data_IF_984222530274
#
_entry.id   IF_984222530274
#
_cell.length_a   1.000
_cell.length_b   1.000
_cell.length_c   1.000
_cell.angle_alpha   90.00
_cell.angle_beta   90.00
_cell.angle_gamma   90.00
#
_symmetry.space_group_name_H-M   'P 1'
#
loop_
_entity.id
_entity.type
_entity.pdbx_description
1 polymer ?
#
# COMPACT_ATOMS: atom_id res chain seq x y z
N UNK A 1 29.83 13.53 -42.46
CA UNK A 1 29.48 12.13 -41.56
C UNK A 1 30.10 12.67 -39.95
N UNK A 2 29.10 12.97 -39.45
CA UNK A 2 29.30 12.90 -37.59
C UNK A 2 27.76 12.54 -37.29
N UNK A 3 27.64 10.97 -37.38
CA UNK A 3 26.76 10.46 -36.33
C UNK A 3 26.95 10.36 -35.54
N UNK A 4 26.46 11.96 -34.26
CA UNK A 4 26.69 11.91 -32.81
C UNK A 4 25.38 10.52 -32.26
N UNK A 5 26.38 9.62 -31.79
CA UNK A 5 25.68 8.34 -30.65
C UNK A 5 25.59 9.01 -29.70
N UNK A 6 24.29 9.27 -29.38
CA UNK A 6 23.49 9.37 -28.17
C UNK A 6 23.75 8.33 -27.34
N UNK A 7 24.60 7.98 -26.86
CA UNK A 7 24.58 6.79 -25.74
C UNK A 7 23.42 7.20 -24.90
N UNK A 8 22.43 5.85 -24.60
CA UNK A 8 21.36 6.01 -23.32
C UNK A 8 22.01 6.52 -21.94
N UNK A 9 21.94 7.57 -21.39
CA UNK A 9 22.31 7.83 -19.94
C UNK A 9 21.50 7.06 -19.02
N UNK A 10 21.89 5.45 -18.49
CA UNK A 10 21.19 4.58 -18.09
C UNK A 10 21.57 4.77 -16.40
N UNK A 11 20.84 5.97 -16.00
CA UNK A 11 20.80 6.70 -14.45
C UNK A 11 20.26 4.81 -13.90
N UNK A 12 20.88 4.31 -13.46
CA UNK A 12 20.68 3.29 -12.46
C UNK A 12 20.18 3.94 -11.53
N UNK A 13 19.06 4.67 -11.20
CA UNK A 13 18.84 4.44 -9.65
C UNK A 13 18.66 3.36 -9.15
N UNK A 14 19.58 3.52 -8.11
CA UNK A 14 20.00 2.24 -7.23
C UNK A 14 18.00 1.41 -6.65
N UNK A 15 18.26 -0.37 -6.88
CA UNK A 15 16.69 -0.56 -6.38
C UNK A 15 16.48 -0.43 -4.50
N UNK A 16 16.45 0.79 -4.32
CA UNK A 16 16.39 1.30 -3.38
C UNK A 16 14.99 0.76 -2.37
N UNK A 17 14.83 0.03 -1.68
CA UNK A 17 13.02 -0.53 -1.21
C UNK A 17 12.81 0.59 -0.09
N UNK A 18 13.42 0.88 0.70
CA UNK A 18 13.62 2.05 1.66
C UNK A 18 13.51 3.44 0.95
N UNK A 19 13.71 3.59 0.70
CA UNK A 19 14.23 5.05 -0.33
C UNK A 19 12.70 4.85 -1.14
N UNK A 20 12.50 3.99 -2.26
CA UNK A 20 11.11 4.23 -2.97
C UNK A 20 10.01 4.68 -2.41
N UNK A 21 9.85 3.65 -1.05
CA UNK A 21 8.64 3.17 -0.07
C UNK A 21 8.62 4.59 0.29
N UNK A 22 9.41 5.27 0.91
CA UNK A 22 9.84 7.02 2.04
C UNK A 22 9.15 7.49 0.73
N UNK A 23 10.02 7.84 -0.11
CA UNK A 23 9.48 8.59 -1.49
C UNK A 23 7.82 8.96 -1.83
N UNK A 24 7.52 7.67 -1.76
CA UNK A 24 5.95 6.81 -1.67
C UNK A 24 5.02 7.92 -0.69
N UNK A 25 5.53 7.81 0.44
CA UNK A 25 4.45 8.44 1.89
C UNK A 25 5.43 9.67 1.77
N UNK A 26 6.21 10.43 1.60
CA UNK A 26 6.47 11.51 1.40
C UNK A 26 5.56 12.59 0.38
N UNK A 27 5.41 12.07 -0.79
CA UNK A 27 4.45 12.44 -1.54
C UNK A 27 3.20 12.83 -1.44
N UNK A 28 2.93 11.58 -0.48
CA UNK A 28 1.32 12.04 0.26
C UNK A 28 1.04 13.16 1.32
N UNK A 29 2.31 13.30 2.04
CA UNK A 29 2.23 14.01 2.83
C UNK A 29 2.80 15.28 2.96
N UNK A 30 3.29 15.47 1.58
CA UNK A 30 4.10 17.24 1.39
C UNK A 30 2.64 17.88 0.76
N UNK A 31 2.22 18.95 1.53
CA UNK A 31 1.58 19.89 1.32
C UNK A 31 1.90 21.18 2.08
N UNK A 32 2.69 22.06 1.68
CA UNK A 32 3.30 23.07 1.94
C UNK A 32 1.74 23.99 2.83
N UNK A 33 2.17 24.32 4.18
CA UNK A 33 1.12 25.43 4.71
C UNK A 33 -0.28 24.52 5.19
N UNK A 34 -0.30 23.34 5.24
CA UNK A 34 -1.02 22.53 5.25
C UNK A 34 -1.34 21.82 6.33
N UNK A 35 -1.94 21.87 7.93
CA UNK A 35 -1.80 21.15 9.01
C UNK A 35 -2.88 20.09 8.52
N UNK A 36 -2.25 18.93 9.16
CA UNK A 36 -2.76 17.42 9.08
C UNK A 36 -2.96 16.79 10.07
N UNK A 37 -3.80 16.07 10.02
CA UNK A 37 -3.86 14.87 11.46
C UNK A 37 -3.25 13.45 10.46
N UNK A 38 -2.91 12.83 10.92
CA UNK A 38 -2.45 11.24 10.28
C UNK A 38 -3.36 10.50 10.73
N UNK A 39 -3.82 9.45 10.42
CA UNK A 39 -4.90 8.72 11.08
C UNK A 39 -4.37 7.18 10.09
N UNK A 40 -3.56 5.83 11.16
CA UNK A 40 -3.17 4.82 10.70
C UNK A 40 -3.76 3.79 11.58
N UNK A 41 -4.11 2.38 10.82
CA UNK A 41 -3.93 1.43 11.53
C UNK A 41 -2.47 0.78 12.28
N UNK A 42 -2.49 -0.23 12.74
CA UNK A 42 -1.66 -1.10 13.09
C UNK A 42 -0.66 -1.20 12.29
N UNK A 43 -0.99 -1.93 11.17
CA UNK A 43 0.24 -2.56 10.14
C UNK A 43 0.26 -1.31 9.55
N UNK A 44 -0.16 -0.44 9.16
CA UNK A 44 0.69 1.40 8.28
C UNK A 44 1.25 1.29 9.35
N UNK A 45 1.32 1.54 10.75
CA UNK A 45 2.25 2.45 11.89
C UNK A 45 3.20 1.26 11.43
N UNK A 46 3.34 0.07 11.47
CA UNK A 46 4.67 -0.84 11.31
C UNK A 46 5.37 -0.62 9.99
N UNK A 47 4.73 -0.23 8.99
CA UNK A 47 5.64 0.26 7.71
C UNK A 47 5.88 1.68 7.68
N UNK A 48 5.21 2.82 8.60
CA UNK A 48 5.57 4.39 8.57
C UNK A 48 7.05 4.24 9.58
N UNK A 49 6.89 4.08 10.69
CA UNK A 49 7.76 3.80 11.58
C UNK A 49 8.98 3.44 11.68
N UNK A 50 9.36 3.00 10.94
CA UNK A 50 11.24 2.81 10.39
C UNK A 50 11.17 4.00 9.27
N UNK A 51 10.94 4.62 8.54
CA UNK A 51 10.94 5.10 7.68
C UNK A 51 10.76 6.96 8.43
N UNK A 52 9.84 6.96 9.05
CA UNK A 52 9.27 8.99 9.50
C UNK A 52 9.55 8.91 10.61
N UNK A 53 10.72 9.53 10.67
CA UNK A 53 10.79 10.10 12.38
C UNK A 53 9.27 11.00 13.01
N UNK A 54 9.13 10.96 14.13
CA UNK A 54 8.17 12.49 14.34
C UNK A 54 8.46 13.80 13.90
N UNK A 55 9.42 14.07 13.81
CA UNK A 55 10.20 15.37 13.47
C UNK A 55 9.97 15.47 12.23
N UNK A 56 10.70 14.49 11.36
CA UNK A 56 10.11 14.61 9.99
C UNK A 56 8.31 14.42 9.70
N UNK A 57 7.30 13.95 9.99
CA UNK A 57 5.89 14.14 9.68
C UNK A 57 5.88 15.67 10.42
N UNK A 58 5.97 16.03 11.44
CA UNK A 58 6.08 18.01 11.82
C UNK A 58 6.35 18.53 10.62
N UNK A 59 7.91 18.46 9.63
CA UNK A 59 7.90 19.04 8.79
C UNK A 59 7.58 18.65 7.69
N UNK A 60 6.29 18.05 7.55
CA UNK A 60 5.31 17.79 6.60
C UNK A 60 4.00 18.58 7.16
N UNK A 61 4.07 19.26 8.42
CA UNK A 61 2.92 19.24 8.72
C UNK A 61 1.57 18.79 9.27
N UNK A 62 2.28 17.58 9.63
CA UNK A 62 1.38 16.42 11.04
C UNK A 62 1.58 16.78 12.04
N UNK A 63 0.19 17.28 12.21
CA UNK A 63 0.46 17.79 14.07
C UNK A 63 -0.34 16.70 15.09
N UNK A 64 -0.68 15.59 14.64
CA UNK A 64 -1.41 14.53 15.07
C UNK A 64 -0.98 12.95 14.74
N UNK A 65 -0.12 12.21 15.36
CA UNK A 65 -0.61 10.78 14.56
C UNK A 65 -1.39 10.21 15.35
N UNK A 66 -2.55 9.87 15.07
CA UNK A 66 -3.44 9.08 16.00
C UNK A 66 -4.44 7.51 15.20
N UNK A 67 -4.55 6.34 15.81
CA UNK A 67 -4.88 5.20 15.63
C UNK A 67 -6.42 5.18 15.01
N UNK A 68 -6.61 4.41 14.37
CA UNK A 68 -8.01 4.34 13.51
C UNK A 68 -8.38 3.71 14.54
N UNK A 69 -8.44 2.72 15.38
CA UNK A 69 -9.02 1.93 16.44
C UNK A 69 -9.06 2.58 17.42
N UNK A 70 -8.82 4.15 17.71
CA UNK A 70 -9.32 5.04 18.95
C UNK A 70 -10.64 5.06 18.55
N UNK A 71 -11.16 5.10 18.92
CA UNK A 71 -12.75 5.40 19.07
C UNK A 71 -13.15 6.72 19.48
N UNK A 72 -12.45 7.31 21.11
CA UNK A 72 -12.91 8.51 21.65
C UNK A 72 -11.72 9.69 20.94
N UNK A 73 -11.28 9.62 19.46
CA UNK A 73 -10.86 10.56 18.92
C UNK A 73 -11.80 11.82 19.04
N UNK A 74 -11.38 13.22 19.61
CA UNK A 74 -11.80 14.15 19.15
C UNK A 74 -11.73 14.67 18.05
N UNK A 75 -13.46 15.07 17.58
CA UNK A 75 -13.42 15.96 16.11
C UNK A 75 -12.40 17.30 15.70
N UNK A 76 -11.93 17.45 14.87
CA UNK A 76 -11.27 18.92 14.69
C UNK A 76 -11.38 19.50 13.14
N UNK A 77 -12.69 19.85 13.20
CA UNK A 77 -13.34 20.31 11.87
C UNK A 77 -13.03 21.10 11.28
N UNK A 78 -11.12 21.63 11.57
CA UNK A 78 -10.53 22.76 10.90
C UNK A 78 -10.04 21.86 10.17
N UNK A 79 -9.44 21.04 10.55
CA UNK A 79 -7.66 20.24 9.98
C UNK A 79 -8.49 18.95 8.93
N UNK A 80 -7.28 18.77 8.08
CA UNK A 80 -7.51 17.90 6.81
C UNK A 80 -6.98 16.64 7.88
N UNK A 81 -7.76 15.43 7.51
CA UNK A 81 -7.10 14.19 8.36
C UNK A 81 -6.70 13.57 6.71
N UNK A 82 -5.69 12.57 6.90
CA UNK A 82 -4.96 11.51 5.91
C UNK A 82 -4.93 10.14 6.60
N UNK A 83 -5.49 9.51 5.85
CA UNK A 83 -5.63 8.35 6.26
C UNK A 83 -4.56 7.42 5.78
N UNK A 84 -3.50 6.63 6.70
CA UNK A 84 -3.13 5.23 5.57
C UNK A 84 -3.03 4.48 6.31
N UNK A 85 -3.86 3.53 5.49
CA UNK A 85 -4.48 2.30 6.19
C UNK A 85 -4.65 1.15 5.00
N UNK A 86 -4.75 -0.01 5.66
CA UNK A 86 -5.40 -1.21 5.34
C UNK A 86 -6.95 -1.28 4.58
N UNK A 87 -7.05 -1.95 3.74
CA UNK A 87 -8.40 -1.75 2.91
C UNK A 87 -9.09 -2.81 3.47
N UNK A 88 -9.47 -3.24 4.89
CA UNK A 88 -10.50 -3.47 5.47
C UNK A 88 -11.31 -3.43 5.81
N UNK A 89 -12.27 -4.06 6.10
CA UNK A 89 -14.14 -3.90 6.09
C UNK A 89 -13.94 -2.72 7.32
N UNK A 90 -13.41 -3.27 8.58
CA UNK A 90 -13.35 -1.91 9.66
C UNK A 90 -13.02 -0.88 9.70
N UNK A 91 -11.72 -0.90 8.58
CA UNK A 91 -11.16 0.44 8.93
C UNK A 91 -11.91 1.20 7.88
N UNK A 92 -12.88 0.72 6.78
CA UNK A 92 -13.85 1.31 6.22
C UNK A 92 -15.00 2.23 6.57
N UNK A 93 -15.56 1.07 7.90
CA UNK A 93 -16.55 1.36 8.69
C UNK A 93 -16.40 2.75 9.52
N UNK A 94 -15.23 2.38 9.64
CA UNK A 94 -14.61 3.80 10.70
C UNK A 94 -14.64 4.90 9.98
N UNK A 95 -14.18 5.02 8.77
CA UNK A 95 -14.07 6.21 7.49
C UNK A 95 -14.76 6.72 7.29
N UNK A 96 -15.98 5.88 7.06
CA UNK A 96 -17.63 5.97 7.21
C UNK A 96 -17.68 7.06 8.07
N UNK A 97 -17.90 6.54 9.01
CA UNK A 97 -18.32 6.92 10.65
C UNK A 97 -17.90 8.43 11.09
N UNK A 98 -16.64 8.37 10.40
CA UNK A 98 -16.31 9.92 10.54
C UNK A 98 -16.06 10.55 9.36
N UNK A 99 -16.74 10.49 8.58
CA UNK A 99 -17.08 11.07 7.67
C UNK A 99 -18.61 11.68 8.06
N UNK A 100 -19.64 10.64 8.46
CA UNK A 100 -20.63 11.51 8.55
C UNK A 100 -20.58 12.11 9.98
N UNK A 101 -20.06 11.91 10.99
CA UNK A 101 -19.81 12.72 11.90
C UNK A 101 -19.03 14.34 11.83
N UNK A 102 -18.49 14.36 10.63
CA UNK A 102 -17.53 15.71 10.41
C UNK A 102 -16.60 15.68 11.07
N UNK A 103 -15.78 15.10 11.85
CA UNK A 103 -14.52 14.90 12.00
C UNK A 103 -13.18 15.93 11.55
N UNK A 104 -13.17 15.73 10.48
CA UNK A 104 -12.43 16.56 9.99
C UNK A 104 -12.99 17.42 8.59
N UNK A 105 -11.99 18.51 8.41
CA UNK A 105 -12.70 19.15 7.16
C UNK A 105 -12.50 18.98 5.63
N UNK A 106 -11.10 17.78 5.19
CA UNK A 106 -11.11 17.23 4.33
C UNK A 106 -10.66 15.62 4.76
N UNK A 107 -11.04 14.29 3.84
CA UNK A 107 -9.83 13.09 3.97
C UNK A 107 -9.47 13.09 2.82
N UNK A 108 -8.06 12.24 3.21
CA UNK A 108 -6.88 11.90 2.23
C UNK A 108 -6.99 10.32 2.29
N UNK A 109 -7.55 9.60 1.52
CA UNK A 109 -7.61 8.09 2.04
C UNK A 109 -6.34 7.27 1.01
N UNK A 110 -6.00 6.90 1.48
CA UNK A 110 -4.42 6.11 1.38
C UNK A 110 -4.35 4.49 2.10
N UNK A 111 -4.82 3.85 0.79
CA UNK A 111 -5.06 2.14 1.11
C UNK A 111 -3.30 1.62 0.75
N UNK A 112 -2.49 1.32 2.49
CA UNK A 112 -1.35 0.49 1.38
C UNK A 112 -1.44 -0.70 0.82
N UNK A 113 -2.66 -1.16 0.32
CA UNK A 113 -2.55 -2.58 -0.46
C UNK A 113 -3.34 -2.27 -1.57
N UNK A 114 -3.50 -3.25 -2.23
CA UNK A 114 -4.98 -3.32 -3.28
C UNK A 114 -6.20 -3.53 -2.72
N UNK A 115 -6.93 -2.54 -3.60
CA UNK A 115 -8.30 -2.90 -2.83
C UNK A 115 -9.17 -3.79 -3.68
N UNK A 116 -10.06 -4.66 -3.01
CA UNK A 116 -10.74 -5.74 -4.01
C UNK A 116 -11.72 -4.51 -4.43
N UNK A 117 -12.25 -5.30 -5.85
CA UNK A 117 -13.22 -4.81 -6.83
C UNK A 117 -14.58 -4.95 -5.99
N UNK A 118 -14.87 -6.03 -4.90
CA UNK A 118 -16.12 -6.43 -4.14
C UNK A 118 -15.91 -4.89 -3.03
N UNK A 119 -14.86 -5.01 -2.69
CA UNK A 119 -14.83 -4.29 -1.26
C UNK A 119 -14.87 -2.54 -1.93
N UNK A 120 -14.25 -2.41 -2.54
CA UNK A 120 -14.54 -1.16 -3.29
C UNK A 120 -16.18 -0.64 -4.04
N UNK A 121 -16.80 -1.66 -4.29
CA UNK A 121 -18.05 -1.35 -4.82
C UNK A 121 -18.69 -1.44 -3.11
N UNK A 122 -19.31 -1.79 -2.81
CA UNK A 122 -19.37 -1.95 -1.25
C UNK A 122 -18.95 -0.74 -0.55
N UNK A 123 -17.69 -0.39 -0.29
CA UNK A 123 -17.31 1.21 -0.52
C UNK A 123 -18.34 2.05 -0.75
N UNK A 124 -18.62 1.98 -2.37
CA UNK A 124 -19.40 2.97 -2.88
C UNK A 124 -20.52 2.77 -2.36
N UNK A 125 -21.36 1.66 -1.98
CA UNK A 125 -22.94 1.97 -1.64
C UNK A 125 -23.33 2.26 -0.59
N UNK A 126 -21.98 1.82 0.65
CA UNK A 126 -21.93 2.44 1.74
C UNK A 126 -21.60 3.98 1.74
N UNK A 127 -21.13 4.63 1.25
CA UNK A 127 -20.44 6.00 0.95
C UNK A 127 -21.55 6.61 0.44
N UNK A 128 -22.21 6.15 -0.58
CA UNK A 128 -23.64 7.28 -1.15
C UNK A 128 -24.77 7.60 -0.24
N UNK A 129 -24.76 6.59 0.53
CA UNK A 129 -25.54 7.04 1.63
C UNK A 129 -25.22 7.78 2.67
N UNK A 130 -24.27 8.72 2.69
CA UNK A 130 -23.60 9.45 3.58
C UNK A 130 -23.08 10.87 3.56
N UNK A 131 -22.93 10.91 1.89
CA UNK A 131 -22.01 11.76 1.41
C UNK A 131 -22.32 11.73 -0.15
N UNK A 132 -22.75 12.93 -1.24
CA UNK A 132 -22.60 12.36 -2.77
C UNK A 132 -21.17 11.91 -2.69
N UNK A 133 -21.05 11.22 -4.02
CA UNK A 133 -19.60 10.23 -4.56
C UNK A 133 -19.00 11.68 -4.83
N UNK A 134 -19.51 12.08 -5.69
CA UNK A 134 -18.42 13.60 -6.06
C UNK A 134 -17.21 14.48 -5.26
N UNK A 135 -18.31 14.00 -3.71
CA UNK A 135 -17.64 14.62 -2.49
C UNK A 135 -16.45 14.03 -1.82
N UNK A 136 -16.93 12.50 -2.04
CA UNK A 136 -15.97 11.53 -1.43
C UNK A 136 -14.53 11.14 -1.29
N UNK A 137 -13.86 11.08 -0.36
CA UNK A 137 -12.20 11.17 -1.20
C UNK A 137 -11.88 9.90 -2.05
N UNK A 138 -10.72 10.58 -2.53
CA UNK A 138 -10.44 9.88 -4.01
C UNK A 138 -9.61 8.61 -2.92
N UNK A 139 -9.98 7.56 -3.60
CA UNK A 139 -9.41 5.86 -3.58
C UNK A 139 -8.36 6.25 -4.32
N UNK A 140 -6.81 6.10 -3.52
CA UNK A 140 -5.47 5.84 -3.78
C UNK A 140 -4.75 4.66 -3.14
N UNK A 141 -4.32 3.58 -3.96
CA UNK A 141 -3.90 2.40 -3.81
C UNK A 141 -2.17 2.38 -3.73
N UNK A 142 -1.32 2.41 -2.69
CA UNK A 142 -0.03 2.49 -2.58
C UNK A 142 1.02 1.54 -2.61
N UNK A 143 0.25 0.18 -2.57
CA UNK A 143 1.36 -1.22 -2.77
C UNK A 143 2.55 -1.18 -1.78
N UNK A 144 2.17 -0.27 -0.64
CA UNK A 144 3.61 -0.36 0.57
C UNK A 144 3.55 -1.19 1.50
N UNK A 145 2.49 -2.36 1.92
CA UNK A 145 2.30 -3.48 2.66
C UNK A 145 3.49 -3.96 2.78
N UNK A 146 4.42 -3.64 2.85
CA UNK A 146 5.60 -4.52 3.61
C UNK A 146 6.86 -3.61 4.48
N UNK A 147 7.66 -4.00 5.38
CA UNK A 147 8.56 -3.28 6.11
C UNK A 147 9.46 -3.11 5.41
N UNK A 148 10.13 -2.19 4.99
CA UNK A 148 11.71 -1.93 4.73
C UNK A 148 12.10 -1.67 6.11
N UNK A 149 13.62 -2.70 5.74
CA UNK A 149 15.24 -3.31 7.00
C UNK A 149 15.83 -2.05 6.43
N UNK A 150 16.17 -2.12 4.88
CA UNK A 150 17.60 -1.43 4.92
C UNK A 150 17.34 -1.24 3.11
N UNK A 151 17.91 -0.56 2.29
CA UNK A 151 17.81 -0.21 1.36
C UNK A 151 17.62 -1.29 0.38
N UNK A 152 18.05 -2.82 0.60
CA UNK A 152 18.08 -3.77 -0.37
C UNK A 152 17.00 -5.18 0.36
N UNK A 153 16.99 -4.96 1.74
CA UNK A 153 15.94 -5.70 2.89
C UNK A 153 14.60 -5.64 3.23
N UNK A 154 13.58 -6.20 3.06
CA UNK A 154 12.20 -5.92 3.48
C UNK A 154 11.76 -6.91 4.43
N UNK A 155 11.02 -6.82 5.24
CA UNK A 155 9.89 -8.26 5.75
C UNK A 155 8.42 -7.86 5.36
N UNK A 156 7.81 -8.75 4.93
CA UNK A 156 6.42 -9.08 4.44
C UNK A 156 5.28 -9.11 5.97
N UNK A 157 6.15 -9.34 7.29
CA UNK A 157 5.68 -9.34 8.32
C UNK A 157 4.50 -10.76 8.73
N UNK A 158 4.46 -11.79 7.86
CA UNK A 158 4.10 -12.98 7.89
C UNK A 158 4.01 -13.48 8.95
N UNK A 159 3.65 -13.62 9.97
CA UNK A 159 3.73 -14.46 11.25
C UNK A 159 3.44 -16.30 10.78
N UNK A 160 4.28 -16.98 11.39
CA UNK A 160 3.98 -18.40 11.25
C UNK A 160 3.91 -18.91 9.93
N UNK A 161 4.21 -17.95 8.62
CA UNK A 161 5.23 -18.45 7.36
C UNK A 161 5.01 -20.02 7.35
N UNK A 162 6.36 -19.91 8.21
CA UNK A 162 7.08 -21.60 8.24
C UNK A 162 6.48 -22.74 8.46
N UNK A 163 5.67 -22.23 9.41
CA UNK A 163 4.98 -23.46 10.28
C UNK A 163 3.25 -23.46 9.53
N UNK A 164 2.71 -22.37 9.14
CA UNK A 164 2.11 -23.15 8.05
C UNK A 164 2.35 -23.64 6.84
N UNK A 165 3.46 -23.49 6.07
CA UNK A 165 3.38 -24.68 4.75
C UNK A 165 4.14 -25.77 5.10
N UNK A 166 5.20 -25.53 5.93
CA UNK A 166 5.42 -27.18 6.18
C UNK A 166 5.22 -27.80 7.73
N UNK A 167 4.23 -27.53 8.58
CA UNK A 167 3.27 -27.98 9.22
C UNK A 167 2.94 -29.17 9.16
N UNK A 168 2.68 -30.55 8.76
CA UNK A 168 1.97 -31.78 8.20
C UNK A 168 0.31 -31.67 8.84
N UNK A 169 0.06 -30.78 10.03
CA UNK A 169 -1.08 -30.50 10.49
C UNK A 169 -1.54 -29.54 10.30
N UNK A 170 -1.19 -28.71 9.30
CA UNK A 170 -1.62 -27.26 8.11
C UNK A 170 -2.84 -27.92 7.49
N UNK A 171 -3.65 -27.05 7.35
CA UNK A 171 -4.95 -27.23 6.19
C UNK A 171 -4.66 -26.86 5.45
N UNK A 172 -4.85 -27.37 4.04
CA UNK A 172 -4.25 -27.18 2.93
C UNK A 172 -5.18 -25.29 2.27
N UNK A 173 -6.10 -25.05 3.20
CA UNK A 173 -6.57 -23.98 3.50
C UNK A 173 -5.92 -22.78 3.17
N UNK A 174 -4.99 -23.05 5.26
CA UNK A 174 -3.80 -22.14 5.38
C UNK A 174 -2.76 -22.05 4.73
N UNK A 175 -2.14 -22.88 3.80
CA UNK A 175 -0.79 -22.88 3.28
C UNK A 175 -1.86 -22.16 1.70
N UNK A 176 -3.20 -21.86 0.98
CA UNK A 176 -3.08 -21.60 0.36
C UNK A 176 -3.13 -20.19 0.70
N UNK A 177 -4.01 -19.77 1.83
CA UNK A 177 -4.11 -18.18 2.13
C UNK A 177 -2.38 -17.98 2.62
N UNK A 178 -1.79 -18.21 2.95
CA UNK A 178 -0.19 -17.97 3.39
C UNK A 178 0.60 -17.55 2.34
N UNK A 179 0.12 -18.36 1.21
CA UNK A 179 0.90 -18.12 -0.19
C UNK A 179 0.24 -17.29 -0.73
N UNK A 180 -0.84 -16.88 -0.43
CA UNK A 180 -1.66 -15.53 -1.39
C UNK A 180 -0.97 -14.19 -0.43
N UNK A 181 -1.08 -14.24 0.91
CA UNK A 181 -0.11 -13.13 1.49
C UNK A 181 1.24 -13.14 1.18
N UNK A 182 1.87 -13.79 0.99
CA UNK A 182 3.20 -14.12 0.33
C UNK A 182 3.23 -13.21 -0.76
N UNK A 183 2.48 -13.42 -1.98
CA UNK A 183 2.42 -13.02 -3.59
C UNK A 183 1.24 -11.83 -3.24
N UNK A 184 0.56 -10.85 -2.36
CA UNK A 184 0.55 -9.75 -2.44
C UNK A 184 1.26 -8.70 -2.07
N UNK A 185 2.59 -9.25 -1.00
CA UNK A 185 3.57 -8.61 -0.17
C UNK A 185 4.62 -8.29 -1.53
N UNK A 186 5.12 -9.39 -2.37
CA UNK A 186 5.96 -8.94 -3.34
C UNK A 186 5.21 -8.39 -4.32
N UNK A 187 3.99 -8.24 -4.73
CA UNK A 187 2.98 -7.24 -5.54
C UNK A 187 3.96 -5.79 -5.24
N UNK A 188 3.40 -5.58 -3.60
CA UNK A 188 3.41 -4.46 -3.32
C UNK A 188 5.18 -4.04 -3.42
N UNK A 189 5.95 -4.76 -3.10
CA UNK A 189 7.48 -4.48 -3.70
C UNK A 189 7.98 -4.29 -4.95
N UNK A 190 7.64 -5.48 -5.99
CA UNK A 190 8.07 -4.74 -7.07
C UNK A 190 7.36 -3.58 -7.78
N UNK A 191 5.66 -3.30 -7.42
CA UNK A 191 4.91 -1.84 -7.41
C UNK A 191 5.51 -0.64 -7.04
N UNK A 192 6.15 -0.33 -5.77
CA UNK A 192 6.92 0.30 -5.21
C UNK A 192 7.87 0.71 -5.61
N UNK A 193 9.32 -0.63 -6.09
CA UNK A 193 10.14 -0.53 -6.79
C UNK A 193 9.73 -0.11 -8.50
N UNK A 194 8.54 -0.20 -9.15
CA UNK A 194 8.36 0.11 -10.46
C UNK A 194 9.21 -0.54 -11.30
N UNK A 195 9.66 -1.95 -11.05
CA UNK A 195 10.14 -3.26 -11.86
C UNK A 195 9.05 -4.03 -12.09
N UNK A 196 9.64 -5.06 -13.60
CA UNK A 196 9.13 -6.28 -13.95
C UNK A 196 10.09 -6.84 -13.94
N UNK A 197 10.32 -8.24 -12.90
CA UNK A 197 11.27 -8.87 -12.55
C UNK A 197 11.37 -10.72 -13.90
N UNK A 198 11.83 -10.51 -14.03
CA UNK A 198 12.23 -12.24 -14.49
C UNK A 198 12.34 -13.00 -13.37
N UNK A 199 11.06 -13.83 -13.36
CA UNK A 199 11.07 -15.15 -12.50
C UNK A 199 11.12 -16.45 -12.31
N UNK A 200 12.23 -16.30 -11.64
CA UNK A 200 13.27 -17.87 -11.99
C UNK A 200 13.00 -18.89 -10.85
N UNK A 201 11.74 -19.95 -11.42
CA UNK A 201 11.59 -21.11 -10.37
C UNK A 201 12.26 -22.32 -10.24
N UNK A 202 12.57 -22.85 -8.48
CA UNK A 202 12.75 -24.14 -8.44
C UNK A 202 12.63 -25.36 -9.36
N UNK A 203 13.18 -26.19 -9.93
CA UNK A 203 12.83 -27.58 -10.24
C UNK A 203 11.68 -28.54 -9.98
N UNK A 204 12.21 -28.33 -8.76
CA UNK A 204 11.20 -29.54 -7.78
C UNK A 204 9.63 -28.77 -7.57
N UNK A 205 8.74 -29.67 -8.77
CA UNK A 205 7.47 -29.16 -8.20
C UNK A 205 6.73 -28.64 -7.27
N UNK A 206 7.01 -29.47 -5.61
CA UNK A 206 6.29 -29.82 -4.26
C UNK A 206 6.54 -28.36 -3.82
N UNK A 207 7.50 -27.48 -4.34
CA UNK A 207 8.67 -26.48 -3.66
C UNK A 207 7.47 -25.45 -3.67
N UNK A 208 6.90 -24.98 -2.59
CA UNK A 208 6.23 -23.40 -2.09
C UNK A 208 7.45 -22.28 -3.22
N UNK A 209 8.07 -22.11 -2.99
CA UNK A 209 8.59 -20.90 -3.88
C UNK A 209 8.31 -21.24 -5.07
N UNK A 210 8.41 -22.40 -5.94
CA UNK A 210 7.39 -22.32 -7.30
C UNK A 210 5.86 -22.27 -7.47
N UNK A 211 4.83 -22.24 -6.25
CA UNK A 211 3.81 -22.23 -6.26
C UNK A 211 3.63 -20.32 -6.17
N UNK A 212 4.42 -19.80 -5.09
CA UNK A 212 4.30 -18.76 -5.15
C UNK A 212 4.90 -17.80 -6.44
N UNK A 213 5.81 -18.37 -6.84
CA UNK A 213 6.16 -17.83 -7.96
C UNK A 213 5.71 -17.91 -9.28
N UNK A 214 4.77 -18.99 -9.73
CA UNK A 214 3.50 -19.34 -10.77
C UNK A 214 2.50 -18.02 -10.02
N UNK A 215 2.22 -18.39 -8.81
CA UNK A 215 0.88 -17.30 -8.67
C UNK A 215 1.41 -15.76 -9.18
N UNK A 216 2.17 -15.42 -8.43
CA UNK A 216 2.86 -14.02 -8.69
C UNK A 216 2.99 -14.07 -10.10
N UNK A 217 3.21 -15.20 -11.06
CA UNK A 217 3.21 -14.21 -12.06
C UNK A 217 1.94 -14.18 -12.97
N UNK A 218 0.82 -14.91 -12.46
CA UNK A 218 -0.50 -15.20 -12.70
C UNK A 218 -0.92 -13.85 -12.66
N UNK A 219 -1.15 -13.38 -11.30
CA UNK A 219 -1.10 -12.16 -10.74
C UNK A 219 -0.67 -10.92 -11.40
N UNK A 220 0.42 -10.69 -11.86
CA UNK A 220 1.15 -9.75 -12.66
C UNK A 220 0.79 -9.46 -13.73
N UNK A 221 0.53 -10.47 -14.21
CA UNK A 221 0.00 -10.32 -16.02
C UNK A 221 -1.84 -9.91 -15.71
N UNK A 222 -2.21 -10.53 -14.76
CA UNK A 222 -3.58 -9.64 -14.79
C UNK A 222 -3.74 -8.39 -14.22
N UNK A 223 -3.16 -7.89 -13.60
CA UNK A 223 -2.86 -6.38 -13.00
C UNK A 223 -1.81 -5.94 -14.40
N UNK A 224 -0.97 -6.40 -15.08
CA UNK A 224 -0.58 -5.57 -16.40
C UNK A 224 -2.12 -5.51 -17.42
N UNK A 225 -2.95 -6.42 -17.60
CA UNK A 225 -3.96 -6.46 -17.93
C UNK A 225 -4.78 -5.45 -17.92
N UNK A 226 -5.24 -5.40 -16.98
CA UNK A 226 -5.80 -4.07 -15.88
C UNK A 226 -5.81 -2.54 -16.41
N UNK A 227 -4.53 -2.52 -15.71
CA UNK A 227 -3.80 -1.34 -15.76
C UNK A 227 -3.04 -0.61 -16.59
N UNK A 228 -2.26 -1.86 -18.04
CA UNK A 228 -1.79 -1.58 -18.68
C UNK A 228 0.26 -0.78 -17.94
N UNK A 229 0.56 -0.04 -18.88
CA UNK A 229 1.84 0.06 -18.40
C UNK A 229 1.76 1.29 -17.26
N UNK A 230 0.43 1.52 -16.68
CA UNK A 230 0.51 2.58 -15.53
C UNK A 230 0.64 1.74 -14.22
N UNK A 231 0.36 -0.22 -14.74
CA UNK A 231 0.76 -0.79 -13.34
C UNK A 231 2.61 -0.50 -12.87
N UNK A 232 3.47 -0.26 -13.64
CA UNK A 232 5.06 -0.08 -13.46
C UNK A 232 5.78 0.73 -13.79
N UNK A 233 5.07 2.38 -13.46
CA UNK A 233 5.13 3.34 -13.44
C UNK A 233 5.24 4.11 -11.77
N UNK A 234 6.70 4.16 -11.62
CA UNK A 234 7.09 4.31 -9.78
C UNK A 234 6.08 5.74 -9.43
N UNK A 235 5.13 6.27 -10.29
CA UNK A 235 4.23 7.33 -9.91
C UNK A 235 2.76 6.94 -9.99
N UNK A 236 2.39 6.05 -10.30
CA UNK A 236 1.51 4.94 -10.71
C UNK A 236 0.67 4.45 -9.67
N UNK A 237 0.03 5.55 -8.85
CA UNK A 237 -1.05 5.09 -8.11
C UNK A 237 -2.60 5.13 -8.39
N UNK A 238 -3.25 3.69 -8.25
CA UNK A 238 -4.83 3.65 -8.60
C UNK A 238 -5.38 4.39 -8.40
N UNK A 239 -5.46 5.05 -8.91
CA UNK A 239 -6.83 6.40 -8.15
C UNK A 239 -8.01 5.71 -9.09
N UNK A 240 -9.47 5.51 -8.08
CA UNK A 240 -10.42 5.60 -7.91
C UNK A 240 -11.35 7.20 -7.76
N UNK A 241 -12.28 7.86 -8.59
CA UNK A 241 -12.48 9.25 -8.71
C UNK A 241 -13.66 8.96 -8.62
#
# INVERSE_FOLDING_TARGET
MIAGSVSPVTVSVPFDVEEATRSSLVSVLRSEGVWKVLILDERSQSVIAPLLKVGQLRQFGVTLVLSIDNTDRTPIPDTMAVYIVQPSEHNLDVLLRDISRRMYAKYNLQFIDRISDNTLQDLAQKASKIIPLPLFPAVVERFINFVPIDAFKFSLELPDTFKNIYDPKSKDVTIVQTIDHIVAGLICVLKTLGVRPIIKLPKNPSSPARTVGIKLCEQLKELHSTYGDRFISFAGNINYT
#
